data_IF_700563083937
#
_entry.id   IF_700563083937
#
_cell.length_a   1.000
_cell.length_b   1.000
_cell.length_c   1.000
_cell.angle_alpha   90.00
_cell.angle_beta   90.00
_cell.angle_gamma   90.00
#
_symmetry.space_group_name_H-M   'P 1'
#
loop_
_entity.id
_entity.type
_entity.pdbx_description
1 polymer ?
#
# COMPACT_ATOMS: atom_id res chain seq x y z
N UNK A 1 -25.15 -3.71 -15.51
CA UNK A 1 -23.92 -2.82 -16.56
C UNK A 1 -22.77 -3.14 -15.50
N UNK A 2 -21.49 -3.34 -15.91
CA UNK A 2 -20.39 -3.87 -15.28
C UNK A 2 -19.37 -2.36 -15.34
N UNK A 3 -19.53 -1.31 -13.81
CA UNK A 3 -18.79 0.22 -14.12
C UNK A 3 -17.16 -0.31 -14.42
N UNK A 4 -16.62 -1.58 -13.71
CA UNK A 4 -15.01 -1.82 -14.11
C UNK A 4 -14.96 -1.72 -15.80
N UNK A 5 -15.84 -1.53 -16.49
CA UNK A 5 -15.63 -1.76 -18.17
C UNK A 5 -15.29 -0.23 -18.82
N UNK A 6 -16.20 0.27 -17.83
CA UNK A 6 -16.47 2.17 -18.08
C UNK A 6 -15.22 2.65 -17.81
N UNK A 7 -14.65 2.51 -16.49
CA UNK A 7 -13.37 2.85 -15.71
C UNK A 7 -12.01 2.44 -16.65
N UNK A 8 -12.15 1.22 -16.85
CA UNK A 8 -10.84 0.99 -17.81
C UNK A 8 -10.69 1.66 -19.59
N UNK A 9 -11.63 2.11 -19.66
CA UNK A 9 -11.85 2.54 -20.52
C UNK A 9 -11.30 4.18 -20.59
N UNK A 10 -11.98 5.18 -19.48
CA UNK A 10 -11.25 6.58 -19.15
C UNK A 10 -10.05 6.44 -18.66
N UNK A 11 -9.37 4.82 -18.05
CA UNK A 11 -8.07 5.05 -17.63
C UNK A 11 -6.76 4.83 -19.35
N UNK A 12 -7.73 3.95 -20.48
CA UNK A 12 -6.76 3.92 -21.35
C UNK A 12 -7.09 5.02 -22.12
N UNK A 13 -8.00 6.12 -22.08
CA UNK A 13 -8.06 7.36 -22.89
C UNK A 13 -7.69 8.38 -22.10
N UNK A 14 -6.93 8.25 -21.02
CA UNK A 14 -6.03 9.42 -20.14
C UNK A 14 -7.08 10.20 -19.57
N UNK A 15 -8.30 10.18 -19.50
CA UNK A 15 -9.26 11.24 -19.24
C UNK A 15 -9.72 11.31 -17.56
N UNK A 16 -9.25 12.11 -17.09
CA UNK A 16 -9.43 12.24 -15.79
C UNK A 16 -10.50 12.64 -15.45
N UNK A 17 -10.94 13.55 -16.12
CA UNK A 17 -12.41 14.44 -16.41
C UNK A 17 -13.48 13.11 -16.09
N UNK A 18 -13.78 12.70 -17.00
CA UNK A 18 -14.39 11.65 -17.73
C UNK A 18 -14.53 10.77 -16.03
N UNK A 19 -13.23 9.94 -15.89
CA UNK A 19 -12.95 9.63 -14.98
C UNK A 19 -13.74 9.65 -13.44
N UNK A 20 -13.63 11.38 -13.14
CA UNK A 20 -14.01 11.74 -12.29
C UNK A 20 -15.32 11.86 -11.99
N UNK A 21 -15.90 12.07 -12.97
CA UNK A 21 -17.56 12.01 -13.34
C UNK A 21 -18.18 10.88 -13.07
N UNK A 22 -17.37 9.31 -13.78
CA UNK A 22 -18.02 7.98 -13.76
C UNK A 22 -17.69 7.79 -11.80
N UNK A 23 -16.78 8.59 -11.35
CA UNK A 23 -16.88 7.83 -9.79
C UNK A 23 -17.36 8.80 -8.82
N UNK A 24 -18.05 10.09 -9.14
CA UNK A 24 -18.74 10.35 -8.46
C UNK A 24 -20.47 9.78 -8.58
N UNK A 25 -20.61 9.37 -9.75
CA UNK A 25 -22.07 8.29 -10.19
C UNK A 25 -21.55 7.09 -9.05
N UNK A 26 -20.49 6.79 -9.60
CA UNK A 26 -20.26 5.07 -8.39
C UNK A 26 -20.40 5.26 -6.91
N UNK A 27 -19.70 6.53 -6.19
CA UNK A 27 -19.76 6.56 -4.96
C UNK A 27 -21.31 6.92 -4.77
N UNK A 28 -22.19 7.26 -5.57
CA UNK A 28 -23.56 7.32 -4.91
C UNK A 28 -24.77 6.44 -4.85
N UNK A 29 -23.80 4.99 -5.45
CA UNK A 29 -24.80 3.75 -5.99
C UNK A 29 -25.30 2.70 -4.49
N UNK A 30 -26.04 2.83 -4.16
CA UNK A 30 -26.73 2.33 -2.86
C UNK A 30 -25.76 0.96 -2.69
N UNK A 31 -25.24 0.16 -3.32
CA UNK A 31 -24.61 -1.28 -3.39
C UNK A 31 -23.56 -1.36 -4.29
N UNK A 32 -21.96 -1.63 -3.47
CA UNK A 32 -21.68 -1.86 -4.59
C UNK A 32 -20.71 -2.94 -4.36
N UNK A 33 -20.38 -3.78 -5.43
CA UNK A 33 -19.43 -5.25 -4.99
C UNK A 33 -17.86 -4.95 -4.47
N UNK A 34 -17.64 -5.44 -3.78
CA UNK A 34 -16.03 -5.37 -2.87
C UNK A 34 -14.39 -5.56 -4.09
N UNK A 35 -15.43 -6.79 -4.78
CA UNK A 35 -14.26 -7.25 -5.93
C UNK A 35 -14.24 -6.01 -6.96
N UNK A 36 -15.65 -5.61 -7.41
CA UNK A 36 -15.36 -4.59 -8.55
C UNK A 36 -14.64 -3.74 -7.90
N UNK A 37 -15.08 -2.67 -6.72
CA UNK A 37 -14.26 -1.73 -6.33
C UNK A 37 -12.80 -1.96 -6.36
N UNK A 38 -12.42 -2.88 -5.68
CA UNK A 38 -10.88 -3.29 -6.07
C UNK A 38 -10.14 -3.92 -7.12
N UNK A 39 -10.91 -3.91 -7.73
CA UNK A 39 -10.54 -3.77 -9.92
C UNK A 39 -10.12 -2.63 -9.95
N UNK A 40 -11.87 -1.35 -9.80
CA UNK A 40 -11.28 -0.25 -10.23
C UNK A 40 -10.08 0.32 -9.80
N UNK A 41 -9.81 0.79 -8.48
CA UNK A 41 -8.77 1.07 -7.54
C UNK A 41 -7.33 0.43 -8.04
N UNK A 42 -7.50 -0.72 -8.36
CA UNK A 42 -5.89 -1.73 -8.46
C UNK A 42 -5.79 -0.59 -9.88
N UNK A 43 -6.48 -0.75 -11.27
CA UNK A 43 -6.69 -0.04 -12.56
C UNK A 43 -6.32 1.53 -12.34
N UNK A 44 -6.75 2.45 -11.22
CA UNK A 44 -6.21 4.06 -11.40
C UNK A 44 -5.17 3.60 -10.51
N UNK A 45 -4.94 2.91 -9.60
CA UNK A 45 -3.23 3.27 -8.99
C UNK A 45 -2.16 2.49 -10.19
N UNK A 46 -2.21 1.48 -10.97
CA UNK A 46 -1.37 1.35 -11.82
C UNK A 46 -1.78 2.24 -12.59
N UNK A 47 -1.97 3.24 -12.95
CA UNK A 47 -2.76 4.35 -14.15
C UNK A 47 -1.55 5.31 -13.72
N UNK A 48 -1.36 6.27 -14.83
CA UNK A 48 -0.76 7.53 -14.81
C UNK A 48 -1.62 8.66 -14.24
N UNK A 49 -3.05 8.34 -14.04
CA UNK A 49 -4.36 9.10 -13.46
C UNK A 49 -3.88 9.21 -12.02
N UNK A 50 -3.50 7.93 -11.10
CA UNK A 50 -3.36 7.92 -9.86
C UNK A 50 -3.17 8.99 -9.14
N UNK A 51 -1.93 10.06 -9.49
CA UNK A 51 -1.51 11.25 -8.84
C UNK A 51 -2.84 11.92 -8.83
N UNK A 52 -2.88 12.53 -10.45
CA UNK A 52 -4.20 14.04 -10.46
C UNK A 52 -5.52 13.40 -9.50
N UNK A 53 -5.63 11.98 -9.37
CA UNK A 53 -6.99 11.38 -8.93
C UNK A 53 -6.57 11.23 -7.28
N UNK A 54 -5.91 11.70 -6.55
CA UNK A 54 -5.53 11.31 -5.10
C UNK A 54 -6.14 11.56 -4.75
N UNK A 55 -6.88 12.77 -4.83
CA UNK A 55 -7.94 13.58 -3.59
C UNK A 55 -9.36 13.10 -4.09
N UNK A 56 -9.86 12.51 -4.99
CA UNK A 56 -10.87 11.58 -5.25
C UNK A 56 -11.43 10.91 -4.72
N UNK A 57 -10.30 9.78 -4.14
CA UNK A 57 -10.69 8.44 -3.64
C UNK A 57 -11.01 8.31 -2.69
N UNK A 58 -10.93 9.69 -1.76
CA UNK A 58 -11.49 9.33 -0.42
C UNK A 58 -13.05 9.62 -0.20
N UNK A 59 -13.69 10.16 -1.50
CA UNK A 59 -15.35 10.16 -1.68
C UNK A 59 -15.73 8.44 -1.32
N UNK A 60 -14.91 7.41 -1.51
CA UNK A 60 -15.54 6.13 -1.36
C UNK A 60 -15.62 5.63 0.11
N UNK A 61 -14.80 6.11 0.83
CA UNK A 61 -15.19 5.22 2.55
C UNK A 61 -16.15 5.60 3.12
N UNK A 62 -17.21 6.14 2.73
CA UNK A 62 -18.60 6.02 3.54
C UNK A 62 -19.07 4.49 2.95
N UNK A 63 -18.85 4.28 1.61
CA UNK A 63 -19.01 3.13 0.81
C UNK A 63 -18.89 1.95 1.41
N UNK A 64 -17.25 2.42 0.94
CA UNK A 64 -16.23 1.15 1.66
C UNK A 64 -16.50 0.60 3.29
N UNK A 65 -17.15 1.33 3.93
CA UNK A 65 -17.31 0.96 5.00
C UNK A 65 -18.60 0.00 5.52
N UNK A 66 -19.49 -0.28 4.43
CA UNK A 66 -20.44 -1.10 3.57
C UNK A 66 -20.15 -2.47 3.80
N UNK A 67 -18.62 -2.80 3.31
CA UNK A 67 -18.22 -3.78 2.85
C UNK A 67 -17.95 -4.88 4.01
N UNK A 68 -19.08 -6.16 4.17
CA UNK A 68 -18.47 -6.83 5.54
C UNK A 68 -17.39 -7.91 5.14
N UNK A 69 -16.76 -8.63 3.72
CA UNK A 69 -15.91 -8.98 3.93
C UNK A 69 -14.41 -8.67 4.21
N UNK A 70 -13.71 -9.19 5.62
CA UNK A 70 -12.84 -8.27 6.11
C UNK A 70 -11.39 -8.26 5.46
N UNK A 71 -10.96 -9.32 4.32
CA UNK A 71 -10.17 -9.40 3.55
C UNK A 71 -10.34 -8.04 2.43
N UNK A 72 -11.33 -8.32 1.81
CA UNK A 72 -11.47 -7.33 0.60
C UNK A 72 -11.46 -6.13 1.02
N UNK A 73 -12.19 -5.85 2.51
CA UNK A 73 -11.98 -4.42 2.95
C UNK A 73 -10.64 -3.77 3.43
N UNK A 74 -10.24 -4.81 3.64
CA UNK A 74 -8.52 -4.79 3.91
C UNK A 74 -7.94 -4.10 2.57
N UNK A 75 -7.82 -4.80 1.60
CA UNK A 75 -7.61 -4.63 0.37
C UNK A 75 -7.68 -3.31 -0.43
N UNK A 76 -9.23 -3.15 0.01
CA UNK A 76 -9.60 -1.79 -0.66
C UNK A 76 -8.75 -0.67 0.21
N UNK A 77 -8.85 -1.21 1.47
CA UNK A 77 -8.08 0.46 2.62
C UNK A 77 -7.06 0.45 1.84
N UNK A 78 -6.08 -0.53 1.67
CA UNK A 78 -4.68 -0.32 1.30
C UNK A 78 -4.57 0.55 -0.36
N UNK A 79 -5.56 -0.07 -1.06
CA UNK A 79 -5.75 1.24 -2.43
C UNK A 79 -5.93 2.42 -2.54
N UNK A 80 -6.73 2.70 -1.21
CA UNK A 80 -7.17 3.66 -0.90
C UNK A 80 -6.59 4.45 -0.60
N UNK A 81 -5.16 4.03 0.41
CA UNK A 81 -4.36 5.02 1.46
C UNK A 81 -3.26 4.94 0.33
N UNK A 82 -3.03 3.91 -0.80
CA UNK A 82 -2.12 3.92 -1.70
C UNK A 82 -2.02 5.23 -2.84
N UNK A 83 -3.21 5.56 -3.20
CA UNK A 83 -3.88 6.59 -4.29
C UNK A 83 -3.62 8.22 -3.19
N UNK A 84 -4.82 7.64 -2.31
CA UNK A 84 -5.19 9.19 -1.69
C UNK A 84 -3.61 10.14 -1.13
N UNK A 85 -4.16 11.37 -1.36
CA UNK A 85 -2.61 12.36 -1.45
C UNK A 85 -3.16 13.44 -0.48
N UNK A 86 -4.17 13.57 -0.09
CA UNK A 86 -4.91 14.69 1.08
C UNK A 86 -4.23 15.10 2.60
N UNK A 87 -3.65 14.05 2.59
CA UNK A 87 -3.34 13.44 4.01
C UNK A 87 -4.07 14.14 4.91
N UNK A 88 -5.72 14.17 5.17
CA UNK A 88 -6.78 14.65 6.05
C UNK A 88 -6.07 13.95 7.63
N UNK A 89 -6.62 14.70 8.24
CA UNK A 89 -6.62 14.01 9.97
C UNK A 89 -7.84 13.12 10.10
N UNK A 90 -8.64 13.26 9.20
CA UNK A 90 -9.87 12.12 9.38
C UNK A 90 -9.32 10.36 8.74
N UNK A 91 -8.22 10.64 7.29
CA UNK A 91 -7.79 9.34 6.73
C UNK A 91 -6.97 9.05 7.89
N UNK A 92 -5.81 9.53 8.51
CA UNK A 92 -4.91 9.02 9.52
C UNK A 92 -5.49 8.50 10.51
N UNK A 93 -6.60 9.02 11.26
CA UNK A 93 -7.42 8.41 12.50
C UNK A 93 -7.93 7.27 11.74
N UNK A 94 -8.33 7.25 10.35
CA UNK A 94 -8.79 5.74 9.81
C UNK A 94 -7.56 4.70 9.87
N UNK A 95 -6.79 4.96 9.41
CA UNK A 95 -5.51 4.25 8.82
C UNK A 95 -4.71 3.81 10.34
N UNK A 96 -5.08 4.81 11.34
CA UNK A 96 -4.61 4.31 12.52
C UNK A 96 -5.26 2.97 13.10
N UNK A 97 -7.38 3.43 13.10
CA UNK A 97 -7.93 2.10 13.61
C UNK A 97 -7.75 0.91 12.98
N UNK A 98 -7.32 1.00 11.73
CA UNK A 98 -7.30 -0.42 10.87
C UNK A 98 -6.10 -1.08 11.32
N UNK A 99 -4.87 -0.52 11.22
CA UNK A 99 -3.34 -0.75 11.97
C UNK A 99 -3.81 -1.38 13.59
N UNK A 100 -4.55 -0.76 14.20
CA UNK A 100 -4.33 -0.90 15.18
C UNK A 100 -5.35 -2.03 15.53
N UNK A 101 -6.72 -2.29 14.87
CA UNK A 101 -7.45 -3.58 14.51
C UNK A 101 -6.48 -4.96 14.48
N UNK A 102 -5.67 -4.60 13.59
CA UNK A 102 -4.91 -5.84 12.68
C UNK A 102 -3.68 -6.22 13.50
N UNK A 103 -2.92 -5.02 14.09
CA UNK A 103 -1.87 -5.50 14.25
C UNK A 103 -1.27 -4.89 15.85
N UNK A 104 -2.19 -4.10 16.35
CA UNK A 104 -2.51 -3.71 17.63
C UNK A 104 -1.30 -4.48 18.78
N UNK A 105 -1.13 -5.43 18.90
CA UNK A 105 -0.82 -6.30 20.17
C UNK A 105 0.89 -6.65 19.81
N UNK A 106 1.27 -5.85 18.46
CA UNK A 106 2.44 -6.56 17.72
C UNK A 106 3.41 -5.55 18.10
N UNK A 107 4.52 -6.19 18.52
CA UNK A 107 6.12 -5.92 18.93
C UNK A 107 6.10 -4.30 18.07
N UNK A 108 6.93 -3.40 18.92
CA UNK A 108 6.69 -2.06 18.36
C UNK A 108 5.74 -1.34 17.53
N UNK A 109 4.69 -1.91 17.74
CA UNK A 109 3.66 -0.81 16.98
C UNK A 109 3.29 0.12 16.59
N UNK A 110 3.92 1.02 17.91
CA UNK A 110 4.01 2.67 17.94
C UNK A 110 5.06 3.07 16.97
N UNK A 111 5.69 2.26 16.86
CA UNK A 111 7.43 2.97 16.79
C UNK A 111 7.50 2.93 15.47
N UNK A 112 6.23 1.62 14.84
CA UNK A 112 6.10 1.72 12.95
C UNK A 112 5.13 2.57 13.03
N UNK A 113 4.42 2.74 13.76
CA UNK A 113 3.05 3.85 13.19
C UNK A 113 3.91 5.48 13.25
N UNK A 114 4.84 5.48 14.08
CA UNK A 114 5.78 6.29 13.55
C UNK A 114 6.50 6.89 12.71
N UNK A 115 7.19 5.68 12.16
CA UNK A 115 7.82 5.66 10.88
C UNK A 115 7.18 5.70 9.90
N UNK A 116 5.64 5.25 9.49
CA UNK A 116 4.84 5.62 8.58
C UNK A 116 4.35 6.49 7.87
N UNK A 117 4.64 7.86 8.97
CA UNK A 117 4.78 8.86 8.79
C UNK A 117 2.96 9.38 9.53
N UNK A 118 1.84 8.31 10.35
CA UNK A 118 0.87 8.37 10.83
C UNK A 118 0.40 9.42 12.35
N UNK A 119 1.45 9.00 12.96
CA UNK A 119 1.81 9.61 14.45
C UNK A 119 1.73 11.72 14.20
N UNK A 120 2.28 11.73 13.37
CA UNK A 120 2.42 13.42 13.08
C UNK A 120 1.26 13.70 11.93
N UNK A 121 0.64 12.79 11.72
CA UNK A 121 -0.57 13.19 10.28
C UNK A 121 0.57 13.88 8.86
N UNK A 122 1.14 13.40 8.67
CA UNK A 122 1.54 14.27 7.72
C UNK A 122 2.58 13.37 6.99
N UNK A 123 1.79 13.35 5.50
CA UNK A 123 3.06 12.24 4.44
C UNK A 123 3.00 10.70 4.36
N UNK A 124 1.56 10.07 5.15
CA UNK A 124 1.42 9.47 5.47
C UNK A 124 0.82 8.14 4.45
N UNK A 125 0.73 8.72 2.84
CA UNK A 125 0.51 7.90 1.86
C UNK A 125 1.43 6.79 2.28
N UNK A 126 0.43 5.36 1.32
CA UNK A 126 0.79 3.97 1.37
C UNK A 126 0.94 3.89 2.89
N UNK A 127 0.59 4.63 3.83
CA UNK A 127 0.80 3.76 5.44
C UNK A 127 0.81 2.65 5.56
N UNK A 128 -1.22 1.98 5.01
CA UNK A 128 -0.89 0.37 5.11
C UNK A 128 0.06 -0.69 4.57
N UNK A 129 0.35 -0.66 3.63
CA UNK A 129 1.37 -1.16 2.90
C UNK A 129 2.74 -1.00 3.28
N UNK A 130 3.14 0.20 3.85
CA UNK A 130 4.33 0.30 4.38
C UNK A 130 4.28 -0.32 5.90
N UNK A 131 3.37 -0.37 6.35
CA UNK A 131 2.90 -0.80 7.75
C UNK A 131 3.38 -2.71 7.38
N UNK A 132 2.80 -3.11 6.65
CA UNK A 132 2.84 -4.15 6.17
C UNK A 132 4.03 -4.86 5.58
N UNK A 133 4.91 -3.58 5.04
CA UNK A 133 6.19 -3.66 3.94
C UNK A 133 7.12 -4.15 6.29
N UNK A 134 7.42 -3.00 6.83
CA UNK A 134 8.39 -2.99 7.95
C UNK A 134 7.82 -4.95 8.72
N UNK A 135 6.40 -4.82 8.77
CA UNK A 135 5.93 -5.87 9.56
C UNK A 135 6.57 -7.43 8.90
N UNK A 136 6.47 -7.63 7.42
CA UNK A 136 6.66 -8.81 6.89
C UNK A 136 8.74 -8.51 6.83
N UNK A 137 9.00 -7.76 6.62
CA UNK A 137 10.83 -7.72 7.08
C UNK A 137 11.02 -7.90 8.49
N UNK A 138 10.45 -8.04 9.08
CA UNK A 138 10.69 -8.63 10.94
C UNK A 138 10.38 -9.70 10.55
N UNK A 139 9.55 -10.40 10.07
CA UNK A 139 9.59 -11.78 10.35
C UNK A 139 9.61 -12.62 8.79
N UNK A 140 9.56 -12.67 7.62
CA UNK A 140 10.16 -13.54 6.67
C UNK A 140 11.61 -12.79 6.24
N UNK A 141 12.26 -11.37 6.35
CA UNK A 141 13.37 -11.16 5.76
C UNK A 141 13.68 -11.08 4.34
N UNK A 142 12.65 -11.76 3.26
CA UNK A 142 13.28 -11.68 2.02
C UNK A 142 12.21 -10.38 1.00
N UNK A 143 13.13 -9.60 0.35
CA UNK A 143 12.79 -8.13 -0.46
C UNK A 143 13.02 -8.71 -2.19
N UNK A 144 12.38 -8.00 -3.05
CA UNK A 144 12.96 -8.01 -4.38
C UNK A 144 13.04 -6.00 -4.09
N UNK A 145 14.16 -6.00 -4.95
CA UNK A 145 14.48 -4.58 -5.35
C UNK A 145 14.10 -4.21 -6.50
N UNK A 146 13.37 -3.14 -6.73
CA UNK A 146 12.39 -2.53 -7.91
C UNK A 146 13.88 -2.36 -9.00
N UNK A 147 15.01 -1.41 -8.36
CA UNK A 147 16.12 -0.95 -9.67
C UNK A 147 17.57 -1.90 -9.28
N UNK A 148 16.76 -2.90 -9.57
CA UNK A 148 18.15 -4.06 -10.61
C UNK A 148 18.67 -5.03 -9.33
N UNK A 149 18.91 -4.51 -7.62
CA UNK A 149 19.65 -5.42 -7.00
C UNK A 149 19.51 -6.45 -6.51
N UNK A 150 18.39 -6.97 -7.47
CA UNK A 150 17.60 -8.29 -7.01
C UNK A 150 17.00 -9.00 -6.02
N UNK A 151 17.03 -10.05 -5.64
CA UNK A 151 16.51 -10.55 -4.56
C UNK A 151 17.75 -10.53 -2.95
N UNK A 152 16.55 -9.98 -2.02
CA UNK A 152 17.57 -9.91 -0.66
C UNK A 152 17.15 -10.24 0.68
N UNK A 153 17.72 -10.59 1.55
CA UNK A 153 18.04 -11.03 2.78
C UNK A 153 18.26 -9.79 3.79
N UNK A 154 17.05 -9.33 4.49
CA UNK A 154 17.11 -8.64 5.58
C UNK A 154 18.18 -9.23 6.74
N UNK A 155 19.14 -8.55 7.32
CA UNK A 155 20.08 -9.31 7.77
C UNK A 155 19.63 -8.68 9.38
N UNK A 156 19.24 -7.57 9.46
CA UNK A 156 19.03 -6.12 10.56
C UNK A 156 17.82 -5.63 9.92
N UNK A 157 16.92 -5.01 11.20
CA UNK A 157 15.84 -3.89 11.66
C UNK A 157 16.61 -3.17 12.52
N UNK A 158 16.61 -2.29 12.13
CA UNK A 158 16.85 -0.85 12.93
C UNK A 158 15.83 0.05 13.04
N UNK A 159 14.90 0.22 14.17
CA UNK A 159 14.05 0.72 14.16
C UNK A 159 14.51 2.75 14.47
N UNK A 160 15.73 2.31 15.35
CA UNK A 160 16.31 3.39 16.04
C UNK A 160 17.18 4.40 14.87
N UNK A 161 17.83 3.73 14.11
CA UNK A 161 18.90 4.27 12.71
C UNK A 161 17.76 4.56 11.56
N UNK A 162 16.29 4.61 11.53
CA UNK A 162 15.29 4.49 10.74
C UNK A 162 15.91 3.32 9.54
N UNK A 163 16.66 2.38 9.16
CA UNK A 163 17.09 1.66 8.39
C UNK A 163 17.10 0.08 8.12
N UNK A 164 16.89 -0.81 7.40
CA UNK A 164 17.45 -2.17 6.88
C UNK A 164 18.94 -2.09 6.45
N UNK A 165 19.63 -3.21 6.87
CA UNK A 165 20.71 -3.74 6.49
C UNK A 165 20.42 -5.08 5.97
N UNK A 166 20.61 -5.14 4.45
CA UNK A 166 20.44 -5.87 3.48
C UNK A 166 21.29 -7.03 2.99
N UNK A 167 21.42 -7.88 2.38
CA UNK A 167 22.56 -8.23 1.37
C UNK A 167 21.60 -9.25 0.01
N UNK A 168 22.04 -8.26 -0.57
CA UNK A 168 21.47 -8.62 -2.17
C UNK A 168 22.40 -9.26 -3.66
N UNK A 169 21.39 -10.28 -4.11
CA UNK A 169 22.22 -11.64 -4.86
C UNK A 169 22.99 -10.64 -5.81
N UNK A 170 22.70 -9.47 -6.76
CA UNK A 170 23.48 -8.76 -7.41
C UNK A 170 24.13 -7.25 -6.63
N UNK A 171 24.51 -7.54 -5.42
CA UNK A 171 25.26 -6.23 -5.35
C UNK A 171 25.82 -6.75 -4.09
N UNK A 172 27.56 -6.25 -4.23
CA UNK A 172 28.81 -7.19 -3.32
C UNK A 172 28.29 -6.05 -1.86
N UNK A 173 28.16 -7.56 -0.89
CA UNK A 173 28.31 -6.64 0.62
C UNK A 173 26.66 -6.02 0.46
N UNK A 174 26.70 -5.85 1.85
CA UNK A 174 25.21 -5.43 3.44
C UNK A 174 25.11 -4.14 2.28
N UNK A 175 23.97 -3.74 2.27
CA UNK A 175 23.75 -2.34 1.58
C UNK A 175 22.35 -2.17 3.23
N UNK A 176 22.91 -0.66 3.74
CA UNK A 176 22.46 0.02 4.00
C UNK A 176 20.89 1.10 3.86
N UNK A 177 19.70 0.40 4.02
CA UNK A 177 18.19 1.11 2.99
C UNK A 177 17.51 1.83 4.21
N UNK A 178 17.30 2.95 3.75
CA UNK A 178 17.03 3.77 4.91
C UNK A 178 14.80 3.54 4.62
N UNK A 179 14.16 3.39 5.04
CA UNK A 179 13.22 2.93 5.24
C UNK A 179 12.23 3.86 4.28
N UNK A 180 12.70 4.99 3.85
CA UNK A 180 11.62 6.07 2.83
C UNK A 180 12.18 5.68 1.49
N UNK A 181 13.34 4.80 1.34
CA UNK A 181 13.84 3.88 0.12
C UNK A 181 13.41 2.91 0.19
N UNK A 182 13.19 1.95 0.93
CA UNK A 182 12.82 1.16 0.91
C UNK A 182 11.38 0.81 0.92
N UNK A 183 10.07 1.76 1.22
CA UNK A 183 9.08 2.19 0.74
C UNK A 183 8.57 1.76 -0.86
N UNK A 184 9.90 2.71 -1.58
CA UNK A 184 9.53 2.52 -2.97
C UNK A 184 10.34 2.26 -3.83
N UNK A 185 11.08 1.26 -3.12
CA UNK A 185 12.03 0.27 -3.95
C UNK A 185 11.99 -1.11 -3.67
N UNK A 186 11.65 -1.48 -2.25
CA UNK A 186 11.64 -3.08 -1.73
C UNK A 186 9.94 -3.73 -1.92
N UNK A 187 10.12 -4.77 -2.65
CA UNK A 187 8.75 -5.59 -2.73
C UNK A 187 9.23 -6.76 -1.64
N UNK A 188 8.17 -6.54 -0.74
CA UNK A 188 8.37 -8.25 0.01
C UNK A 188 7.98 -9.48 -0.68
N UNK A 189 8.55 -10.32 0.11
CA UNK A 189 8.58 -11.89 -1.07
C UNK A 189 8.68 -13.06 0.05
N UNK A 190 7.63 -13.25 -0.36
CA UNK A 190 6.75 -14.79 1.18
C UNK A 190 8.18 -16.12 1.05
N UNK A 191 8.18 -16.37 2.03
CA UNK A 191 9.25 -17.34 2.37
C UNK A 191 9.40 -18.33 1.72
N UNK A 192 7.82 -18.95 1.27
CA UNK A 192 8.02 -20.04 0.30
C UNK A 192 7.81 -19.83 -1.29
N UNK A 193 8.06 -18.55 -1.64
CA UNK A 193 8.40 -18.14 -2.66
C UNK A 193 9.69 -18.60 -3.04
N UNK A 194 9.84 -19.03 -4.70
CA UNK A 194 10.76 -19.81 -5.35
C UNK A 194 12.28 -19.04 -5.55
N UNK A 195 12.05 -17.47 -5.44
CA UNK A 195 13.12 -16.65 -5.46
C UNK A 195 13.72 -16.34 -4.12
N UNK A 196 12.91 -16.54 -2.85
CA UNK A 196 14.07 -16.66 -1.20
C UNK A 196 14.28 -17.93 -1.06
N UNK A 197 13.60 -19.40 -1.67
CA UNK A 197 14.27 -20.81 -1.67
C UNK A 197 16.08 -20.57 -2.81
N UNK A 198 16.00 -19.66 -3.91
CA UNK A 198 16.66 -19.92 -4.23
C UNK A 198 18.30 -18.82 -4.10
N UNK A 199 18.11 -18.26 -3.21
CA UNK A 199 19.15 -16.78 -2.17
C UNK A 199 19.80 -17.74 -1.10
N UNK A 200 19.10 -18.98 -0.53
CA UNK A 200 19.89 -20.09 0.61
C UNK A 200 20.71 -20.86 -0.12
N UNK A 201 21.41 -20.97 -1.11
CA UNK A 201 22.37 -21.73 -1.68
C UNK A 201 23.86 -20.98 -2.02
#
# INVERSE_FOLDING_TARGET
MSYLKEFLRHIEDNDIKELRGLWEEYCICDIIEGEELKSILQAIKESSLAKPFGSDVELIVPLWETISDEAISYDIAKLIFDIETTNTAALAALAYNILKKRYGDHKYFNEKIRLIGLRHKKDFQSSLSNYELLTHMDENKFVYHTGGWGVGEVIELSLMREQFTIEFENVVGRKDVAFKTAFKSLIPIPKEHFLSQRFGF
#
